data_IF_015620770830
#
_entry.id   IF_015620770830
#
_cell.length_a   1.000
_cell.length_b   1.000
_cell.length_c   1.000
_cell.angle_alpha   90.00
_cell.angle_beta   90.00
_cell.angle_gamma   90.00
#
_symmetry.space_group_name_H-M   'P 1'
#
loop_
_entity.id
_entity.type
_entity.pdbx_description
1 polymer ?
#
# COMPACT_ATOMS: atom_id res chain seq x y z
N UNK A 1 -38.94 -8.59 -5.00
CA UNK A 1 -38.57 -7.90 -3.60
C UNK A 1 -37.45 -7.18 -3.55
N UNK A 2 -36.51 -8.09 -3.42
CA UNK A 2 -34.75 -8.48 -3.01
C UNK A 2 -34.28 -7.05 -4.72
N UNK A 3 -34.38 -6.93 -5.64
CA UNK A 3 -33.42 -6.42 -6.45
C UNK A 3 -33.98 -4.96 -6.48
N UNK A 4 -35.02 -4.29 -6.17
CA UNK A 4 -35.39 -2.78 -5.96
C UNK A 4 -35.01 -2.55 -4.60
N UNK A 5 -34.28 -3.56 -3.43
CA UNK A 5 -34.32 -2.73 -2.48
C UNK A 5 -32.75 -3.05 -2.39
N UNK A 6 -32.20 -3.54 -3.52
CA UNK A 6 -30.61 -3.52 -3.62
C UNK A 6 -29.88 -2.25 -4.01
N UNK A 7 -31.17 -1.72 -5.24
CA UNK A 7 -31.17 -0.73 -5.83
C UNK A 7 -30.91 0.46 -4.85
N UNK A 8 -31.93 0.54 -3.96
CA UNK A 8 -32.28 1.91 -3.41
C UNK A 8 -30.95 1.74 -2.83
N UNK A 9 -30.46 0.73 -1.93
CA UNK A 9 -29.53 0.91 -1.45
C UNK A 9 -28.16 1.81 -1.67
N UNK A 10 -27.69 1.04 -2.99
CA UNK A 10 -26.95 1.03 -3.92
C UNK A 10 -27.17 3.40 -4.53
N UNK A 11 -28.60 3.71 -4.64
CA UNK A 11 -28.46 4.53 -4.70
C UNK A 11 -28.13 5.86 -3.35
N UNK A 12 -28.55 5.40 -2.19
CA UNK A 12 -28.07 6.05 -1.03
C UNK A 12 -27.07 6.29 -0.88
N UNK A 13 -26.01 5.23 -1.16
CA UNK A 13 -24.43 5.08 -0.82
C UNK A 13 -24.01 5.76 -1.78
N UNK A 14 -24.53 6.07 -3.39
CA UNK A 14 -24.09 7.20 -3.73
C UNK A 14 -24.41 8.41 -3.52
N UNK A 15 -25.59 8.71 -2.68
CA UNK A 15 -25.80 10.26 -2.46
C UNK A 15 -25.32 10.33 -1.36
N UNK A 16 -24.89 9.81 -0.09
CA UNK A 16 -24.13 9.54 0.69
C UNK A 16 -22.50 10.17 0.08
N UNK A 17 -21.88 8.92 -0.71
CA UNK A 17 -20.58 10.02 -1.31
C UNK A 17 -20.56 11.37 -1.80
N UNK A 18 -21.71 11.61 -3.04
CA UNK A 18 -21.67 12.71 -3.49
C UNK A 18 -21.67 14.00 -2.35
N UNK A 19 -22.35 13.79 -1.55
CA UNK A 19 -22.26 14.97 -0.21
C UNK A 19 -21.23 14.97 0.74
N UNK A 20 -20.37 13.64 0.53
CA UNK A 20 -19.23 13.60 1.30
C UNK A 20 -18.20 14.56 0.11
N UNK A 21 -18.40 14.24 -0.78
CA UNK A 21 -17.53 14.99 -2.16
C UNK A 21 -17.75 16.61 -1.76
N UNK A 22 -18.81 16.77 -1.75
CA UNK A 22 -19.51 18.32 -2.02
C UNK A 22 -18.76 18.96 -0.94
N UNK A 23 -19.10 18.45 0.44
CA UNK A 23 -18.36 18.97 1.58
C UNK A 23 -17.01 19.11 1.69
N UNK A 24 -16.05 18.31 1.02
CA UNK A 24 -14.78 18.08 1.41
C UNK A 24 -14.07 19.19 -0.14
N UNK A 25 -14.98 19.16 -1.19
CA UNK A 25 -14.74 20.92 -2.10
C UNK A 25 -14.74 21.98 -1.13
N UNK A 26 -15.86 22.01 -0.64
CA UNK A 26 -16.64 23.26 0.12
C UNK A 26 -15.56 24.02 1.28
N UNK A 27 -15.20 22.86 1.83
CA UNK A 27 -13.87 22.31 3.02
C UNK A 27 -12.97 23.14 1.97
N UNK A 28 -11.91 22.30 0.97
CA UNK A 28 -11.07 22.64 0.27
C UNK A 28 -11.04 24.32 -0.42
N UNK A 29 -12.63 25.02 -0.92
CA UNK A 29 -12.54 26.56 -1.12
C UNK A 29 -12.10 27.10 -0.18
N UNK A 30 -13.33 27.09 1.27
CA UNK A 30 -12.45 27.89 2.34
C UNK A 30 -11.00 27.32 2.72
N UNK A 31 -10.49 26.76 2.81
CA UNK A 31 -9.03 26.28 3.12
C UNK A 31 -7.78 27.22 2.08
N UNK A 32 -8.50 27.32 0.71
CA UNK A 32 -7.77 27.82 -0.16
C UNK A 32 -7.82 29.59 -0.42
N UNK A 33 -8.89 29.73 0.38
CA UNK A 33 -9.53 31.74 0.96
C UNK A 33 -8.74 31.69 2.30
N UNK A 34 -8.96 31.19 2.82
CA UNK A 34 -8.60 31.51 4.19
C UNK A 34 -7.01 30.83 4.86
N UNK A 35 -6.62 29.95 4.70
CA UNK A 35 -5.46 29.21 4.72
C UNK A 35 -4.29 28.58 3.51
N UNK A 36 -4.33 28.97 2.70
CA UNK A 36 -3.15 28.27 1.50
C UNK A 36 -2.31 27.24 1.99
N UNK A 37 -1.44 27.36 3.58
CA UNK A 37 -0.78 26.44 3.73
C UNK A 37 -1.26 25.11 4.04
N UNK A 38 -2.39 25.47 5.22
CA UNK A 38 -3.30 24.07 5.32
C UNK A 38 -3.95 23.38 3.94
N UNK A 39 -4.47 23.97 2.99
CA UNK A 39 -4.38 23.21 1.91
C UNK A 39 -3.42 22.62 1.09
N UNK A 40 -2.12 23.38 0.73
CA UNK A 40 -1.02 22.13 0.75
C UNK A 40 -0.98 21.29 1.71
N UNK A 41 -0.67 21.34 3.04
CA UNK A 41 -0.68 19.87 3.78
C UNK A 41 -1.09 19.25 3.60
N UNK A 42 -2.83 19.52 3.30
CA UNK A 42 -3.54 18.57 3.00
C UNK A 42 -3.39 17.65 1.93
N UNK A 43 -2.88 18.28 1.25
CA UNK A 43 -2.64 17.28 -0.25
C UNK A 43 -1.54 16.97 0.06
N UNK A 44 -0.71 17.53 0.80
CA UNK A 44 0.70 16.56 0.89
C UNK A 44 0.72 15.60 2.12
N UNK A 45 -0.28 15.64 2.84
CA UNK A 45 -0.62 15.06 4.24
C UNK A 45 -1.38 13.52 3.71
N UNK A 46 -0.67 13.11 2.39
CA UNK A 46 -1.14 11.96 2.28
C UNK A 46 0.01 10.76 2.54
N UNK A 47 -0.47 10.28 3.74
CA UNK A 47 0.54 9.02 4.24
C UNK A 47 1.54 8.37 3.25
N UNK A 48 2.58 8.26 3.42
CA UNK A 48 3.16 7.57 2.90
C UNK A 48 2.60 5.97 3.00
N UNK A 49 1.87 5.13 2.53
CA UNK A 49 1.06 3.58 2.95
C UNK A 49 2.66 3.05 2.46
N UNK A 50 3.45 3.11 3.35
CA UNK A 50 4.40 1.71 3.78
C UNK A 50 3.57 0.18 3.66
N UNK A 51 3.92 -0.28 3.05
CA UNK A 51 3.79 -2.03 3.19
C UNK A 51 4.73 -2.08 4.27
N UNK A 52 4.47 -2.44 5.33
CA UNK A 52 4.98 -3.00 6.74
C UNK A 52 5.51 -4.50 6.21
N UNK A 53 6.79 -4.59 5.81
CA UNK A 53 7.41 -5.95 5.86
C UNK A 53 7.97 -6.77 6.85
N UNK A 54 6.81 -6.44 7.83
CA UNK A 54 6.72 -7.37 9.15
C UNK A 54 6.73 -8.82 9.12
N UNK A 55 6.15 -9.61 7.95
CA UNK A 55 6.55 -10.94 7.87
C UNK A 55 7.57 -11.28 7.34
N UNK A 56 8.83 -10.86 6.85
CA UNK A 56 10.11 -11.23 6.31
C UNK A 56 11.17 -11.41 7.12
N UNK A 57 10.89 -10.85 8.34
CA UNK A 57 12.02 -11.01 9.69
C UNK A 57 11.31 -12.81 10.28
N UNK A 58 12.24 -13.63 9.47
CA UNK A 58 12.30 -15.07 9.80
C UNK A 58 14.29 -15.08 9.87
N UNK A 59 14.67 -15.12 11.02
CA UNK A 59 15.61 -15.67 11.57
C UNK A 59 16.96 -16.19 10.64
N UNK A 60 17.65 -15.09 9.86
CA UNK A 60 18.70 -15.73 9.56
C UNK A 60 19.59 -14.84 10.18
N UNK A 61 20.50 -15.70 11.20
CA UNK A 61 22.31 -14.85 11.61
C UNK A 61 22.54 -14.00 10.82
N UNK A 62 23.02 -13.74 9.60
CA UNK A 62 23.23 -12.80 8.85
C UNK A 62 22.63 -11.87 7.96
N UNK A 63 21.18 -11.72 8.56
CA UNK A 63 20.45 -10.50 7.73
C UNK A 63 19.85 -11.02 6.46
N UNK A 64 20.01 -12.01 5.91
CA UNK A 64 20.01 -12.22 4.76
C UNK A 64 19.11 -13.15 3.83
N UNK A 65 18.22 -12.82 2.92
CA UNK A 65 16.62 -13.72 2.67
C UNK A 65 17.41 -14.57 1.37
N UNK A 66 17.17 -15.47 1.74
CA UNK A 66 17.80 -16.82 0.82
C UNK A 66 16.63 -16.88 -0.47
N UNK A 67 17.30 -17.71 -1.48
CA UNK A 67 15.85 -17.83 -2.48
C UNK A 67 14.99 -18.83 -2.20
N UNK A 68 15.30 -19.60 -1.84
CA UNK A 68 14.45 -20.49 -1.08
C UNK A 68 13.71 -20.12 -0.54
N UNK A 69 13.79 -19.76 0.76
CA UNK A 69 12.52 -18.91 1.40
C UNK A 69 11.93 -17.95 1.38
N UNK A 70 12.68 -16.97 0.21
CA UNK A 70 12.10 -16.01 -1.20
C UNK A 70 10.24 -17.28 -1.53
N UNK A 71 11.11 -18.10 -2.47
CA UNK A 71 9.93 -19.13 -3.06
C UNK A 71 9.04 -19.37 -2.11
N UNK A 72 8.97 -19.70 -0.58
CA UNK A 72 8.40 -20.33 0.18
C UNK A 72 7.17 -18.75 0.54
N UNK A 73 7.88 -17.93 1.09
CA UNK A 73 7.17 -16.69 0.99
C UNK A 73 5.74 -16.64 -0.14
N UNK A 74 6.60 -16.48 -1.49
CA UNK A 74 6.15 -16.05 -2.63
C UNK A 74 4.65 -17.10 -2.84
N UNK A 75 4.99 -18.51 -2.17
CA UNK A 75 3.98 -19.34 -2.61
C UNK A 75 2.76 -19.71 -1.63
N UNK A 76 3.20 -18.86 -0.74
CA UNK A 76 2.18 -18.62 0.60
C UNK A 76 1.10 -17.36 0.92
N UNK A 77 1.82 -15.99 -0.61
CA UNK A 77 1.10 -14.78 -1.08
C UNK A 77 -0.39 -14.66 -0.90
N UNK A 78 -1.41 -14.57 -0.76
CA UNK A 78 -2.71 -14.05 -0.36
C UNK A 78 -3.23 -14.44 -2.23
N UNK A 79 -4.44 -15.18 -2.53
CA UNK A 79 -5.05 -15.10 -3.72
C UNK A 79 -6.05 -14.53 -3.86
N UNK A 80 -6.63 -13.26 -4.70
CA UNK A 80 -7.64 -12.47 -4.84
C UNK A 80 -7.03 -11.66 -3.78
N UNK A 81 -6.86 -11.48 -3.38
CA UNK A 81 -6.92 -10.26 -2.70
C UNK A 81 -7.09 -8.83 -3.46
N UNK A 82 -7.44 -8.05 -2.85
CA UNK A 82 -7.49 -6.33 -3.65
C UNK A 82 -6.48 -6.11 -3.93
N UNK A 83 -6.12 -5.41 -5.10
CA UNK A 83 -4.45 -4.73 -4.91
C UNK A 83 -4.22 -3.42 -4.42
N UNK A 84 -3.20 -3.31 -3.84
CA UNK A 84 -3.23 -2.07 -2.86
C UNK A 84 -3.18 -0.76 -3.95
N UNK A 85 -2.76 0.27 -3.29
CA UNK A 85 -2.62 1.51 -4.05
C UNK A 85 -1.71 1.64 -5.82
N UNK A 86 -0.60 0.34 -5.58
CA UNK A 86 0.02 0.10 -6.57
C UNK A 86 -0.46 -0.53 -7.82
N UNK A 87 -1.78 -0.95 -7.58
CA UNK A 87 -2.94 -1.78 -8.47
C UNK A 87 -1.83 -3.07 -8.44
N UNK A 88 -0.73 -3.19 -8.06
CA UNK A 88 -0.28 -4.48 -8.50
C UNK A 88 -1.05 -6.08 -7.41
N UNK A 89 -1.40 -7.08 -7.89
CA UNK A 89 -1.56 -8.01 -7.38
C UNK A 89 -0.63 -9.10 -6.49
N UNK A 90 -1.26 -9.85 -5.33
CA UNK A 90 -0.12 -10.44 -4.65
C UNK A 90 0.04 -12.02 -5.61
N UNK A 91 -1.03 -12.12 -6.03
CA UNK A 91 -0.54 -13.85 -7.30
C UNK A 91 0.57 -13.37 -7.94
N UNK A 92 0.63 -12.29 -8.79
CA UNK A 92 1.44 -11.92 -9.84
C UNK A 92 2.69 -12.29 -9.34
N UNK A 93 3.49 -12.23 -8.08
CA UNK A 93 4.60 -12.32 -7.90
C UNK A 93 5.04 -14.19 -8.08
N UNK A 94 4.11 -15.10 -7.85
CA UNK A 94 3.74 -16.38 -8.05
C UNK A 94 4.22 -16.68 -9.60
N UNK A 95 4.23 -15.42 -10.44
CA UNK A 95 4.22 -16.19 -11.47
C UNK A 95 5.71 -15.58 -12.52
N UNK A 96 6.38 -15.15 -11.32
CA UNK A 96 7.94 -14.37 -11.89
C UNK A 96 8.41 -15.76 -12.73
N UNK A 97 9.60 -15.68 -13.19
CA UNK A 97 10.41 -16.49 -13.67
C UNK A 97 11.29 -16.36 -12.67
N UNK A 98 12.02 -17.55 -13.19
CA UNK A 98 13.40 -17.48 -11.78
C UNK A 98 14.23 -16.61 -11.25
N UNK A 99 14.69 -15.71 -13.22
CA UNK A 99 15.50 -14.43 -12.72
C UNK A 99 15.19 -13.40 -12.02
N UNK A 100 13.35 -13.25 -12.40
CA UNK A 100 12.82 -12.13 -11.88
C UNK A 100 12.79 -12.35 -10.06
N UNK A 101 13.09 -13.73 -9.29
CA UNK A 101 12.97 -13.84 -7.94
C UNK A 101 14.36 -13.32 -7.66
N UNK A 102 15.10 -13.89 -8.03
CA UNK A 102 16.63 -13.38 -8.00
C UNK A 102 16.36 -11.76 -7.85
N UNK A 103 16.31 -11.31 -8.71
CA UNK A 103 16.21 -9.49 -8.59
C UNK A 103 15.59 -9.19 -7.71
N UNK A 104 14.21 -9.89 -7.32
CA UNK A 104 13.85 -9.61 -6.21
C UNK A 104 14.46 -9.97 -4.86
N UNK A 105 14.92 -10.43 -4.83
CA UNK A 105 15.48 -11.23 -3.60
C UNK A 105 16.94 -10.06 -3.32
N UNK A 106 17.81 -9.79 -4.41
CA UNK A 106 18.72 -8.78 -4.36
C UNK A 106 18.01 -7.44 -3.84
N UNK A 107 17.18 -7.07 -3.92
CA UNK A 107 16.63 -5.86 -4.30
C UNK A 107 15.94 -5.45 -2.12
N UNK A 108 15.60 -6.80 -1.78
CA UNK A 108 15.34 -6.59 -0.47
C UNK A 108 16.47 -6.94 0.63
N UNK A 109 17.66 -7.97 -0.05
CA UNK A 109 18.67 -8.17 0.44
C UNK A 109 19.75 -6.52 0.75
N UNK A 110 19.30 -5.52 -0.82
CA UNK A 110 19.82 -4.21 -0.44
C UNK A 110 19.06 -3.46 0.37
N UNK A 111 17.90 -3.44 0.26
CA UNK A 111 16.93 -2.77 1.35
C UNK A 111 17.30 -3.16 2.74
N UNK A 112 17.43 -4.68 3.25
CA UNK A 112 18.24 -4.64 4.74
C UNK A 112 19.68 -3.80 4.91
N UNK A 113 20.16 -4.20 3.72
CA UNK A 113 21.53 -3.14 4.00
C UNK A 113 21.77 -1.64 4.35
N UNK A 114 20.84 -1.58 3.19
CA UNK A 114 20.55 0.12 3.46
C UNK A 114 19.74 0.23 5.12
N UNK A 115 18.87 -0.11 5.18
CA UNK A 115 18.25 0.01 6.72
C UNK A 115 18.96 -0.12 7.70
N UNK A 116 20.52 -0.96 7.86
CA UNK A 116 21.40 -0.74 8.74
C UNK A 116 22.10 -0.17 8.54
N UNK A 117 22.36 0.98 7.55
CA UNK A 117 23.32 2.23 7.02
C UNK A 117 22.20 3.44 7.41
N UNK A 118 20.64 3.52 7.90
CA UNK A 118 19.64 4.62 8.31
C UNK A 118 19.88 4.36 9.51
N UNK A 119 20.06 3.44 10.11
CA UNK A 119 19.79 3.24 12.06
C UNK A 119 21.12 3.97 12.41
N UNK A 120 22.03 3.95 11.70
CA UNK A 120 23.54 5.53 12.03
C UNK A 120 23.17 7.02 12.00
N UNK A 121 21.97 7.23 11.08
CA UNK A 121 21.33 8.50 10.64
C UNK A 121 20.51 8.84 11.92
N UNK A 122 19.85 8.02 12.68
CA UNK A 122 18.47 8.31 14.08
C UNK A 122 18.78 8.94 14.74
N UNK A 123 19.39 10.22 14.29
CA UNK A 123 19.31 11.21 15.80
C UNK A 123 18.29 11.24 16.94
#
# INVERSE_FOLDING_TARGET
QSIHFQTITRAEKKKENFKKIQKAIEERWENLKESPKKMINSVLDKPRKSIIMDRLIVKSENNKVSIDELKEVIHFLPNKKAAGQSGLQYEWFKYLPNEGIEVLRDIINMTFKLNDILEEFKW
#
